data_IF_890451711615
#
_entry.id   IF_890451711615
#
_cell.length_a   1.000
_cell.length_b   1.000
_cell.length_c   1.000
_cell.angle_alpha   90.00
_cell.angle_beta   90.00
_cell.angle_gamma   90.00
#
_symmetry.space_group_name_H-M   'P 1'
#
loop_
_entity.id
_entity.type
_entity.pdbx_description
1 polymer ?
#
# COMPACT_ATOMS: atom_id res chain seq x y z
N UNK A 1 0.38 12.79 24.56
CA UNK A 1 -0.49 13.99 23.15
C UNK A 1 -1.53 12.59 23.08
N UNK A 2 -2.75 13.16 23.92
CA UNK A 2 -3.97 12.62 23.94
C UNK A 2 -4.73 12.45 22.28
N UNK A 3 -5.49 10.92 21.73
CA UNK A 3 -6.05 10.91 20.67
C UNK A 3 -7.05 11.39 20.25
N UNK A 4 -7.58 13.14 19.98
CA UNK A 4 -8.89 13.45 19.56
C UNK A 4 -9.75 12.57 19.15
N UNK A 5 -9.79 11.78 18.43
CA UNK A 5 -10.22 10.54 17.79
C UNK A 5 -10.81 9.44 18.60
N UNK A 6 -10.30 9.52 19.69
CA UNK A 6 -10.34 8.01 20.15
C UNK A 6 -11.76 7.20 20.49
N UNK A 7 -12.86 7.78 20.42
CA UNK A 7 -14.21 7.50 20.87
C UNK A 7 -14.54 7.40 19.07
N UNK A 8 -14.07 7.46 18.30
CA UNK A 8 -14.54 7.41 16.92
C UNK A 8 -14.14 6.11 16.17
N UNK A 9 -15.13 5.46 15.85
CA UNK A 9 -14.75 3.64 14.83
C UNK A 9 -13.82 4.31 13.87
N UNK A 10 -13.13 3.36 13.91
CA UNK A 10 -12.06 3.69 12.68
C UNK A 10 -12.91 2.67 11.21
N UNK A 11 -12.99 3.19 10.35
CA UNK A 11 -13.87 2.55 9.13
C UNK A 11 -12.61 2.35 7.71
N UNK A 12 -13.37 1.97 6.92
CA UNK A 12 -12.51 1.60 5.62
C UNK A 12 -11.81 3.27 4.93
N UNK A 13 -12.92 4.31 5.33
CA UNK A 13 -12.06 5.68 4.79
C UNK A 13 -11.78 6.29 5.84
N UNK A 14 -11.54 5.92 7.29
CA UNK A 14 -10.72 6.43 8.43
C UNK A 14 -8.94 6.75 7.82
N UNK A 15 -8.52 7.57 8.59
CA UNK A 15 -7.09 7.98 7.70
C UNK A 15 -6.17 7.04 8.65
N UNK A 16 -5.50 6.47 7.64
CA UNK A 16 -4.23 5.55 8.44
C UNK A 16 -3.35 6.26 9.78
N UNK A 17 -3.94 5.03 10.43
CA UNK A 17 -3.01 4.96 11.52
C UNK A 17 -1.50 4.73 12.14
N UNK A 18 -1.22 3.77 11.15
CA UNK A 18 -0.16 3.26 11.15
C UNK A 18 0.11 2.70 9.31
N UNK A 19 1.64 2.75 9.12
CA UNK A 19 2.42 2.72 8.42
C UNK A 19 3.32 1.47 8.27
N UNK A 20 3.67 0.44 7.33
CA UNK A 20 5.38 0.05 7.50
C UNK A 20 5.32 -0.18 5.56
N UNK A 21 7.39 -0.36 6.26
CA UNK A 21 7.75 0.14 4.74
C UNK A 21 7.85 -1.09 3.89
N UNK A 22 7.46 -1.03 2.73
CA UNK A 22 7.57 -2.41 1.70
C UNK A 22 8.54 -2.64 0.90
N UNK A 23 9.23 -3.82 1.04
CA UNK A 23 10.18 -4.22 -0.09
C UNK A 23 9.98 -5.13 -0.79
N UNK A 24 9.61 -5.06 -2.16
CA UNK A 24 9.13 -5.89 -3.06
C UNK A 24 9.47 -7.60 -2.63
N UNK A 25 8.78 -8.23 -3.00
CA UNK A 25 8.95 -9.54 -2.45
C UNK A 25 7.74 -10.59 -3.73
N UNK A 26 8.62 -11.20 -4.72
CA UNK A 26 8.01 -12.20 -5.54
C UNK A 26 7.60 -13.62 -4.52
N UNK A 27 7.55 -13.59 -3.70
CA UNK A 27 7.80 -14.76 -2.48
C UNK A 27 6.96 -14.76 -0.82
N UNK A 28 7.12 -13.53 -0.53
CA UNK A 28 6.65 -13.24 0.77
C UNK A 28 5.17 -12.37 0.47
N UNK A 29 4.05 -12.39 1.07
CA UNK A 29 3.13 -11.57 1.09
C UNK A 29 3.16 -10.52 2.09
N UNK A 30 2.44 -9.13 2.05
CA UNK A 30 2.55 -8.39 3.12
C UNK A 30 2.19 -8.74 4.60
N UNK A 31 2.87 -8.09 5.87
CA UNK A 31 2.27 -8.65 7.17
C UNK A 31 0.97 -8.47 6.89
N UNK A 32 0.07 -7.63 6.36
CA UNK A 32 -0.97 -7.50 6.53
C UNK A 32 -1.89 -6.91 5.23
N UNK A 33 -3.29 -6.98 4.71
CA UNK A 33 -3.60 -5.88 3.46
C UNK A 33 -3.42 -4.37 3.84
N UNK A 34 -3.62 -3.64 2.87
CA UNK A 34 -3.37 -2.27 3.14
C UNK A 34 -4.50 -2.18 2.82
N UNK A 35 -4.84 -0.44 3.44
CA UNK A 35 -5.56 0.53 3.00
C UNK A 35 -5.86 1.25 1.75
N UNK A 36 -4.43 1.79 2.04
CA UNK A 36 -3.75 2.77 0.69
C UNK A 36 -2.18 2.04 0.68
N UNK A 37 -1.68 2.60 -0.33
CA UNK A 37 -0.23 2.27 -0.35
C UNK A 37 0.14 3.57 -1.20
N UNK A 38 1.41 4.05 -0.26
CA UNK A 38 1.78 5.57 -0.39
C UNK A 38 3.43 4.81 -2.01
N UNK A 39 3.49 5.97 -3.12
CA UNK A 39 4.84 5.45 -4.14
C UNK A 39 5.66 6.74 -3.77
N UNK A 40 6.58 6.66 -2.85
CA UNK A 40 7.48 7.51 -3.17
C UNK A 40 8.10 8.05 -4.33
N UNK A 41 8.66 7.51 -5.13
CA UNK A 41 9.60 7.66 -6.41
C UNK A 41 8.21 6.48 -7.68
N UNK A 42 7.87 7.20 -8.60
CA UNK A 42 7.07 7.02 -9.34
C UNK A 42 7.92 6.02 -10.45
N UNK A 43 6.76 4.98 -11.28
CA UNK A 43 7.42 3.85 -12.21
C UNK A 43 6.10 3.02 -12.14
N UNK A 44 6.09 1.80 -12.36
CA UNK A 44 4.94 0.37 -12.32
C UNK A 44 4.82 -0.19 -10.70
N UNK A 45 3.98 -0.49 -10.47
CA UNK A 45 3.89 -1.20 -9.53
C UNK A 45 2.63 -2.33 -9.85
N UNK A 46 3.45 -3.55 -9.49
CA UNK A 46 2.85 -4.91 -9.80
C UNK A 46 2.75 -5.31 -8.10
N UNK A 47 1.27 -5.47 -7.62
CA UNK A 47 0.97 -5.98 -6.58
C UNK A 47 -0.11 -7.32 -6.82
N UNK A 48 -0.82 -8.05 -6.20
CA UNK A 48 -1.99 -8.68 -5.46
C UNK A 48 -2.97 -7.84 -4.62
N UNK A 49 -4.17 -7.58 -5.25
CA UNK A 49 -5.19 -7.19 -4.46
C UNK A 49 -5.60 -8.07 -3.18
N UNK A 50 -6.34 -7.74 -2.87
CA UNK A 50 -7.15 -8.69 -1.41
C UNK A 50 -8.00 -9.77 -2.09
N UNK A 51 -9.09 -8.82 -3.38
CA UNK A 51 -9.77 -10.28 -4.24
C UNK A 51 -9.25 -11.16 -4.92
N UNK A 52 -7.72 -11.01 -4.80
CA UNK A 52 -6.42 -12.17 -5.58
C UNK A 52 -6.42 -11.79 -6.65
N UNK A 53 -6.65 -10.97 -7.01
CA UNK A 53 -6.46 -10.29 -8.44
C UNK A 53 -4.62 -9.90 -9.06
N UNK A 54 -3.83 -10.24 -9.66
CA UNK A 54 -2.93 -9.83 -9.70
C UNK A 54 -2.89 -8.37 -11.18
N UNK A 55 -2.62 -7.65 -10.45
CA UNK A 55 -2.58 -6.19 -11.45
C UNK A 55 -0.77 -5.59 -11.28
N UNK A 56 -1.12 -4.66 -12.54
CA UNK A 56 0.72 -3.18 -12.50
C UNK A 56 0.06 -2.49 -13.06
N UNK A 57 0.17 -1.60 -12.11
CA UNK A 57 -0.38 -0.12 -12.39
C UNK A 57 0.81 0.34 -12.90
N UNK A 58 0.60 1.20 -13.84
CA UNK A 58 1.62 1.85 -14.55
C UNK A 58 1.65 3.14 -14.57
N UNK A 59 3.33 3.66 -14.72
CA UNK A 59 3.29 4.70 -14.89
C UNK A 59 2.91 6.07 -13.66
N UNK A 60 2.69 5.52 -12.33
CA UNK A 60 2.18 5.91 -11.26
C UNK A 60 3.27 6.93 -11.04
N UNK A 61 2.96 8.58 -11.11
CA UNK A 61 3.60 9.32 -10.26
C UNK A 61 4.49 9.13 -9.14
N UNK A 62 5.15 10.17 -8.61
CA UNK A 62 6.29 10.20 -7.29
C UNK A 62 5.31 11.18 -6.39
N UNK A 63 5.42 10.06 -5.10
CA UNK A 63 4.30 10.82 -3.94
C UNK A 63 2.66 10.67 -4.49
N UNK A 64 2.58 9.57 -5.16
CA UNK A 64 0.94 8.58 -5.38
C UNK A 64 0.56 8.08 -4.19
N UNK A 65 -0.85 8.33 -4.31
CA UNK A 65 -1.38 7.55 -2.75
C UNK A 65 -2.63 6.39 -3.88
N UNK A 66 -2.49 5.44 -3.69
CA UNK A 66 -3.49 4.12 -4.29
C UNK A 66 -4.34 3.90 -3.03
N UNK A 67 -5.87 4.44 -3.16
CA UNK A 67 -6.67 3.80 -2.04
C UNK A 67 -6.72 2.47 -2.66
N UNK A 68 -6.15 1.54 -2.54
CA UNK A 68 -6.08 -0.08 -2.49
C UNK A 68 -5.78 -0.92 -1.55
N UNK A 69 -6.12 -2.28 -1.72
CA UNK A 69 -5.97 -3.38 -0.75
C UNK A 69 -5.08 -3.94 -1.06
N UNK A 70 -3.71 -4.13 -0.93
CA UNK A 70 -2.94 -5.57 -1.69
C UNK A 70 -2.42 -5.97 -0.46
N UNK A 71 -2.26 -7.29 -0.77
CA UNK A 71 -1.92 -8.58 -0.44
C UNK A 71 -0.50 -8.70 -0.33
N UNK A 72 0.06 -8.50 -1.38
CA UNK A 72 1.64 -8.61 -2.30
C UNK A 72 2.35 -7.34 -3.25
N UNK A 73 3.66 -6.97 -3.05
CA UNK A 73 3.79 -6.09 -4.06
C UNK A 73 5.02 -7.43 -4.40
N UNK A 74 4.86 -7.83 -6.06
CA UNK A 74 6.21 -7.94 -6.00
C UNK A 74 7.72 -7.36 -7.04
N UNK A 75 8.42 -7.64 -6.92
CA UNK A 75 9.99 -7.77 -7.30
C UNK A 75 9.84 -7.10 -8.68
N UNK A 76 9.56 -8.13 -9.35
CA UNK A 76 9.19 -8.06 -10.96
C UNK A 76 8.27 -7.35 -11.16
N UNK A 77 8.68 -6.43 -11.96
CA UNK A 77 7.19 -5.80 -12.62
C UNK A 77 7.15 -4.52 -11.93
N UNK A 78 7.99 -4.28 -10.63
CA UNK A 78 7.58 -2.63 -9.79
C UNK A 78 9.07 -2.00 -10.48
N UNK A 79 8.93 -1.07 -10.43
CA UNK A 79 10.13 0.03 -10.88
C UNK A 79 9.75 0.80 -9.70
N UNK A 80 8.60 1.15 -9.48
CA UNK A 80 8.57 2.32 -8.03
C UNK A 80 9.15 2.04 -7.05
N UNK A 81 9.35 3.29 -5.62
CA UNK A 81 10.51 2.49 -4.93
C UNK A 81 9.85 3.67 -4.04
N UNK A 82 10.91 3.59 -2.54
CA UNK A 82 9.85 4.02 -1.53
C UNK A 82 7.96 3.83 -0.97
N UNK A 83 8.00 2.87 -1.25
CA UNK A 83 6.64 2.42 -1.06
C UNK A 83 6.32 2.14 0.40
N UNK A 84 5.14 2.40 0.58
CA UNK A 84 5.09 2.13 1.85
C UNK A 84 3.34 1.57 2.07
N UNK A 85 3.17 0.47 2.75
CA UNK A 85 1.70 0.05 3.00
C UNK A 85 1.08 1.13 4.12
N UNK A 86 -0.35 1.26 3.74
CA UNK A 86 -0.71 2.54 5.61
C UNK A 86 -2.49 1.73 5.41
N UNK A 87 -2.40 1.22 7.15
CA UNK A 87 -3.54 0.62 7.68
C UNK A 87 -3.80 1.07 9.23
#
# INVERSE_FOLDING_TARGET
MAETYEHHAAGLESPASHAFEVVPDDTNPLPSPTRAIYVGNGGHLCLTLLSGATVTFQNLPAGSLLPVRATRIFATRTTATGILGLN
#
